data_IF_687440931926
#
_entry.id   IF_687440931926
#
_cell.length_a   1.000
_cell.length_b   1.000
_cell.length_c   1.000
_cell.angle_alpha   90.00
_cell.angle_beta   90.00
_cell.angle_gamma   90.00
#
_symmetry.space_group_name_H-M   'P 1'
#
loop_
_entity.id
_entity.type
_entity.pdbx_description
1 polymer ?
#
# COMPACT_ATOMS: atom_id res chain seq x y z
N UNK A 1 19.12 19.19 -11.35
CA UNK A 1 18.89 19.64 -9.72
C UNK A 1 17.97 20.22 -9.95
N UNK A 2 16.48 20.24 -10.15
CA UNK A 2 14.99 20.94 -10.21
C UNK A 2 15.09 22.27 -9.04
N UNK A 3 15.42 23.17 -9.42
CA UNK A 3 15.02 24.34 -8.37
C UNK A 3 14.10 24.19 -7.75
N UNK A 4 13.16 23.75 -7.68
CA UNK A 4 11.78 24.17 -6.98
C UNK A 4 11.10 22.64 -6.53
N UNK A 5 10.45 22.95 -5.79
CA UNK A 5 9.53 22.12 -4.65
C UNK A 5 9.10 21.16 -6.32
N UNK A 6 9.03 19.57 -5.57
CA UNK A 6 8.26 19.04 -6.04
C UNK A 6 6.62 18.49 -6.63
N UNK A 7 6.33 18.27 -7.41
CA UNK A 7 4.73 18.97 -7.67
C UNK A 7 4.04 17.35 -7.25
N UNK A 8 3.48 17.26 -6.84
CA UNK A 8 2.98 16.08 -6.07
C UNK A 8 0.66 16.41 -6.37
N UNK A 9 0.72 15.00 -6.89
CA UNK A 9 -0.54 14.66 -6.79
C UNK A 9 -1.38 13.32 -6.24
N UNK A 10 -2.34 13.45 -5.30
CA UNK A 10 -2.45 12.43 -4.43
C UNK A 10 -3.74 11.79 -4.82
N UNK A 11 -3.60 10.53 -5.36
CA UNK A 11 -4.94 9.89 -5.83
C UNK A 11 -5.62 9.37 -3.86
N UNK A 12 -7.01 9.54 -3.58
CA UNK A 12 -6.92 9.33 -2.39
C UNK A 12 -6.35 10.12 -1.40
N UNK A 13 -6.96 11.32 -1.72
CA UNK A 13 -5.89 12.46 0.04
C UNK A 13 -7.00 12.19 1.19
N UNK A 14 -8.07 11.90 1.09
CA UNK A 14 -9.24 11.73 2.08
C UNK A 14 -8.74 10.24 3.30
N UNK A 15 -8.27 9.26 2.79
CA UNK A 15 -7.85 7.69 2.91
C UNK A 15 -6.58 7.93 4.43
N UNK A 16 -6.56 7.37 4.58
CA UNK A 16 -5.58 7.20 5.72
C UNK A 16 -3.98 7.63 5.36
N UNK A 17 -3.81 7.21 4.47
CA UNK A 17 -2.50 7.20 3.48
C UNK A 17 -2.15 8.83 2.97
N UNK A 18 -3.47 8.96 2.23
CA UNK A 18 -3.87 10.70 1.73
C UNK A 18 -3.29 11.47 2.60
N UNK A 19 -4.00 11.23 3.92
CA UNK A 19 -3.50 12.27 5.36
C UNK A 19 -2.13 12.23 5.64
N UNK A 20 -1.65 11.20 5.79
CA UNK A 20 -0.18 10.88 6.06
C UNK A 20 0.82 11.86 4.91
N UNK A 21 0.20 11.70 3.80
CA UNK A 21 0.77 12.08 2.89
C UNK A 21 1.22 13.43 3.11
N UNK A 22 -0.29 14.51 3.47
CA UNK A 22 -0.29 15.79 3.78
C UNK A 22 0.33 16.20 4.42
N UNK A 23 0.25 15.49 5.59
CA UNK A 23 1.02 15.21 7.01
C UNK A 23 2.87 15.67 6.69
N UNK A 24 3.20 15.13 6.05
CA UNK A 24 4.46 14.69 5.42
C UNK A 24 5.36 16.56 3.87
N UNK A 25 3.72 16.76 3.24
CA UNK A 25 3.97 17.64 2.85
C UNK A 25 3.93 18.49 3.45
N UNK A 26 2.92 18.99 4.63
CA UNK A 26 2.98 20.27 5.95
C UNK A 26 4.35 20.23 6.16
N UNK A 27 5.21 19.10 6.47
CA UNK A 27 6.60 19.03 7.34
C UNK A 27 7.85 19.45 6.31
N UNK A 28 7.82 19.65 5.19
CA UNK A 28 8.27 19.61 3.97
C UNK A 28 7.65 20.64 2.57
N UNK A 29 7.09 21.79 3.04
CA UNK A 29 7.00 22.52 2.76
C UNK A 29 7.39 23.07 1.35
N UNK A 30 8.90 23.53 2.00
CA UNK A 30 10.04 23.69 1.07
C UNK A 30 10.17 22.72 -0.13
N UNK A 31 10.06 21.62 0.35
CA UNK A 31 10.28 20.84 -0.86
C UNK A 31 8.79 20.36 -2.17
N UNK A 32 8.13 20.05 -1.51
CA UNK A 32 6.88 19.18 -1.77
C UNK A 32 5.47 20.32 -1.87
N UNK A 33 5.07 20.49 -3.14
CA UNK A 33 3.89 21.40 -3.64
C UNK A 33 3.02 20.27 -4.12
N UNK A 34 1.33 20.61 -3.59
CA UNK A 34 0.42 19.49 -3.87
C UNK A 34 -0.19 20.35 -5.28
N UNK A 35 -0.11 20.01 -6.71
CA UNK A 35 -1.51 20.44 -7.48
C UNK A 35 -2.47 19.97 -7.49
N UNK A 36 -2.29 18.66 -7.06
CA UNK A 36 -3.92 17.65 -7.24
C UNK A 36 -4.33 16.80 -6.01
N UNK A 37 -5.49 17.04 -5.60
CA UNK A 37 -6.20 15.71 -4.59
C UNK A 37 -7.57 15.19 -5.08
N UNK A 38 -7.34 13.75 -4.67
CA UNK A 38 -8.72 13.24 -5.16
C UNK A 38 -9.75 12.73 -3.92
N UNK A 39 -10.87 12.87 -4.17
CA UNK A 39 -11.72 11.90 -2.99
C UNK A 39 -12.93 11.52 -3.46
N UNK A 40 -13.36 10.55 -2.45
CA UNK A 40 -14.69 9.86 -3.14
C UNK A 40 -16.26 10.10 -2.24
N UNK A 41 -15.67 9.57 -0.91
CA UNK A 41 -16.82 9.84 -0.07
C UNK A 41 -16.86 10.97 0.72
N UNK A 42 -15.51 10.85 1.52
CA UNK A 42 -15.83 12.33 2.50
C UNK A 42 -15.28 14.11 1.90
N UNK A 43 -16.22 14.44 1.19
CA UNK A 43 -16.36 15.48 0.44
C UNK A 43 -15.90 16.48 1.59
N UNK A 44 -16.54 16.61 3.07
CA UNK A 44 -16.20 17.27 3.60
C UNK A 44 -14.43 17.69 3.98
N UNK A 45 -14.18 16.91 4.45
CA UNK A 45 -12.41 16.75 3.99
C UNK A 45 -11.91 16.59 3.39
N UNK A 46 -12.31 16.70 2.03
CA UNK A 46 -11.56 17.23 0.64
C UNK A 46 -11.52 18.58 0.59
N UNK A 47 -12.78 19.14 0.73
CA UNK A 47 -12.74 21.27 1.01
C UNK A 47 -12.06 21.24 1.84
N UNK A 48 -11.82 20.38 3.01
CA UNK A 48 -10.57 21.39 3.96
C UNK A 48 -9.60 21.33 3.51
N UNK A 49 -8.65 19.98 3.09
CA UNK A 49 -7.87 19.76 2.34
C UNK A 49 -7.01 20.93 0.82
N UNK A 50 -8.66 20.86 0.37
CA UNK A 50 -8.13 21.74 -1.12
C UNK A 50 -7.99 23.39 -0.51
N UNK A 51 -8.96 24.04 0.62
CA UNK A 51 -8.65 24.86 1.36
C UNK A 51 -7.32 25.06 1.79
N UNK A 52 -6.70 24.28 2.45
CA UNK A 52 -5.83 24.04 3.16
C UNK A 52 -4.48 24.33 2.06
N UNK A 53 -3.94 23.26 1.10
CA UNK A 53 -3.48 23.23 0.14
C UNK A 53 -3.54 24.09 -1.39
N UNK A 54 -4.43 24.61 -1.38
CA UNK A 54 -4.82 25.13 -2.95
C UNK A 54 -4.36 24.33 -3.84
N UNK A 55 -4.71 23.72 -4.45
CA UNK A 55 -4.34 22.72 -5.30
C UNK A 55 -5.06 23.20 -6.55
N UNK A 56 -4.15 23.17 -7.45
CA UNK A 56 -4.75 23.46 -8.66
C UNK A 56 -5.92 22.39 -9.13
N UNK A 57 -6.26 21.33 -8.91
CA UNK A 57 -7.12 20.84 -9.16
C UNK A 57 -7.58 19.28 -8.27
N UNK A 58 -8.68 19.87 -7.95
CA UNK A 58 -9.63 18.56 -7.46
C UNK A 58 -10.47 17.84 -7.92
N UNK A 59 -10.20 16.52 -7.61
CA UNK A 59 -11.37 15.82 -8.38
C UNK A 59 -12.20 14.58 -7.19
N UNK A 60 -13.60 15.29 -7.47
CA UNK A 60 -14.70 13.90 -7.18
C UNK A 60 -14.43 12.66 -7.41
N UNK A 61 -14.28 11.92 -7.27
CA UNK A 61 -13.95 10.43 -7.88
C UNK A 61 -15.42 10.01 -7.84
N UNK A 62 -16.37 9.80 -7.26
CA UNK A 62 -17.80 9.73 -7.51
C UNK A 62 -18.42 11.02 -8.47
N UNK A 63 -19.16 10.84 -9.50
CA UNK A 63 -19.59 11.42 -10.62
C UNK A 63 -21.49 12.16 -10.00
N UNK A 64 -21.56 11.30 -9.00
CA UNK A 64 -23.25 11.44 -8.32
C UNK A 64 -23.05 13.23 -7.43
N UNK A 65 -21.93 12.36 -6.90
CA UNK A 65 -21.18 13.15 -5.75
C UNK A 65 -20.79 14.83 -6.60
N UNK A 66 -19.87 14.68 -7.15
CA UNK A 66 -19.39 15.72 -7.98
C UNK A 66 -20.26 16.62 -8.09
N UNK A 67 -21.53 16.02 -8.94
CA UNK A 67 -22.80 17.15 -9.77
C UNK A 67 -23.20 18.08 -8.70
N UNK A 68 -23.19 17.41 -7.08
CA UNK A 68 -23.54 18.58 -5.95
C UNK A 68 -22.37 19.45 -5.35
N UNK A 69 -21.48 19.00 -5.55
CA UNK A 69 -20.12 19.35 -4.75
C UNK A 69 -19.56 20.85 -5.35
N UNK A 70 -19.47 21.52 -4.29
CA UNK A 70 -19.12 23.19 -4.11
C UNK A 70 -17.65 23.38 -3.29
N UNK A 71 -16.48 24.06 -4.14
CA UNK A 71 -15.51 23.99 -3.50
C UNK A 71 -16.01 25.32 -2.91
N UNK A 72 -15.71 25.96 -1.95
CA UNK A 72 -15.59 27.45 -1.58
C UNK A 72 -14.06 27.92 -0.88
N UNK A 73 -13.77 28.91 -1.30
CA UNK A 73 -12.33 29.00 -0.50
C UNK A 73 -11.32 29.23 -1.68
N UNK A 74 -11.85 28.44 -2.73
CA UNK A 74 -10.09 28.07 -3.72
C UNK A 74 -10.58 28.70 -5.22
N UNK A 75 -11.08 29.64 -5.46
CA UNK A 75 -11.29 30.19 -6.49
C UNK A 75 -10.43 29.69 -7.79
N UNK A 76 -9.05 29.79 -7.95
CA UNK A 76 -8.02 29.15 -8.86
C UNK A 76 -8.19 27.65 -8.93
N UNK A 77 -8.67 26.86 -8.31
CA UNK A 77 -8.81 25.26 -8.14
C UNK A 77 -9.90 24.85 -9.22
N UNK A 78 -9.79 23.88 -10.45
CA UNK A 78 -10.54 23.09 -10.83
C UNK A 78 -11.15 22.21 -10.22
N UNK A 79 -12.32 21.69 -10.55
CA UNK A 79 -12.66 20.74 -9.99
C UNK A 79 -13.36 19.81 -11.30
N UNK A 80 -12.91 18.58 -11.28
CA UNK A 80 -13.00 17.74 -11.76
C UNK A 80 -13.85 16.01 -11.34
N UNK A 81 -14.18 15.62 -12.16
CA UNK A 81 -15.11 14.38 -11.84
C UNK A 81 -14.92 13.01 -12.30
N UNK A 82 -14.75 11.74 -11.43
CA UNK A 82 -14.96 10.65 -11.93
C UNK A 82 -13.25 10.38 -12.34
N UNK A 83 -13.28 9.10 -12.83
CA UNK A 83 -11.81 8.60 -13.28
C UNK A 83 -11.76 9.38 -14.71
N UNK A 84 -12.44 9.99 -15.45
CA UNK A 84 -12.01 10.55 -16.65
C UNK A 84 -11.03 11.54 -15.64
N UNK A 85 -11.46 12.31 -14.82
CA UNK A 85 -10.66 13.64 -13.72
C UNK A 85 -9.70 13.01 -13.16
N UNK A 86 -9.71 11.92 -12.78
CA UNK A 86 -8.24 11.28 -12.04
C UNK A 86 -6.98 11.06 -12.94
N UNK A 87 -7.56 10.74 -14.43
CA UNK A 87 -7.01 10.74 -15.39
C UNK A 87 -6.34 11.96 -16.04
N UNK A 88 -6.87 12.89 -16.28
CA UNK A 88 -6.83 14.25 -16.88
C UNK A 88 -5.81 14.85 -15.52
N UNK A 89 -5.86 14.88 -13.79
CA UNK A 89 -5.13 15.32 -13.23
C UNK A 89 -3.54 14.76 -13.33
N UNK A 90 -3.32 13.33 -13.11
CA UNK A 90 -2.21 12.09 -13.18
C UNK A 90 -1.35 12.77 -14.30
N UNK A 91 -1.68 13.46 -15.62
CA UNK A 91 -1.34 13.57 -17.43
C UNK A 91 -0.98 14.56 -17.13
N UNK A 92 -0.86 15.81 -16.39
CA UNK A 92 -0.68 17.38 -16.52
C UNK A 92 0.66 17.65 -16.01
N UNK A 93 1.40 18.42 -17.27
CA UNK A 93 2.47 18.82 -17.28
C UNK A 93 3.05 19.15 -15.88
N UNK A 94 2.95 19.97 -15.36
CA UNK A 94 3.07 19.79 -14.06
C UNK A 94 3.47 18.98 -12.59
N UNK A 95 2.86 17.82 -12.80
CA UNK A 95 2.61 17.24 -12.23
C UNK A 95 3.94 16.28 -12.24
N UNK A 96 5.32 16.09 -10.96
CA UNK A 96 5.98 15.14 -11.40
C UNK A 96 5.99 13.56 -10.95
N UNK A 97 5.32 14.07 -9.42
CA UNK A 97 5.11 12.74 -8.69
C UNK A 97 3.41 12.11 -8.41
N UNK A 98 2.93 10.89 -8.75
CA UNK A 98 1.89 11.04 -7.96
C UNK A 98 1.85 9.83 -6.88
N UNK A 99 1.26 10.16 -5.96
CA UNK A 99 1.18 8.70 -5.11
C UNK A 99 -0.61 8.43 -4.65
N UNK A 100 0.19 7.21 -5.46
CA UNK A 100 -1.38 6.21 -5.72
C UNK A 100 -2.13 5.93 -3.95
N UNK A 101 -2.93 5.97 -3.70
CA UNK A 101 -3.48 5.67 -2.42
C UNK A 101 -5.06 4.76 -2.25
N UNK A 102 -5.62 5.06 -3.62
CA UNK A 102 -6.89 4.69 -3.86
C UNK A 102 -7.19 3.16 -3.72
N UNK A 103 -7.82 2.68 -2.47
CA UNK A 103 -8.05 1.22 -1.85
C UNK A 103 -8.56 0.54 -3.09
N UNK A 104 -8.10 -0.90 -3.12
CA UNK A 104 -8.66 -1.96 -4.25
C UNK A 104 -8.42 -1.52 -5.79
N UNK A 105 -9.14 -2.46 -6.42
CA UNK A 105 -8.71 -2.33 -8.21
C UNK A 105 -9.28 -1.16 -8.44
N UNK A 106 -9.60 0.29 -8.06
CA UNK A 106 -10.25 1.32 -8.36
C UNK A 106 -8.87 2.06 -8.88
N UNK A 107 -7.69 1.77 -7.56
CA UNK A 107 -6.49 2.51 -7.85
C UNK A 107 -5.62 2.91 -9.19
N UNK A 108 -5.70 1.33 -10.29
CA UNK A 108 -5.14 0.78 -10.93
C UNK A 108 -5.25 1.40 -12.02
N UNK A 109 -6.39 1.83 -12.57
CA UNK A 109 -6.29 2.99 -13.80
C UNK A 109 -5.56 4.23 -13.65
N UNK A 110 -5.65 5.12 -12.77
CA UNK A 110 -4.97 6.13 -12.47
C UNK A 110 -4.02 5.83 -12.13
N UNK A 111 -2.84 4.95 -12.01
CA UNK A 111 -1.70 4.81 -11.79
C UNK A 111 -1.30 4.22 -13.10
N UNK A 112 -1.90 3.67 -14.27
CA UNK A 112 -1.36 3.13 -14.78
C UNK A 112 -1.81 4.48 -16.01
N UNK A 113 -2.00 5.24 -16.26
CA UNK A 113 -2.20 6.52 -16.73
C UNK A 113 -1.39 7.57 -16.61
N UNK A 114 -0.85 7.67 -14.96
CA UNK A 114 0.12 8.41 -14.63
C UNK A 114 1.67 7.63 -15.26
N UNK A 115 1.77 6.50 -15.20
CA UNK A 115 2.91 5.76 -15.60
C UNK A 115 3.03 6.17 -17.04
N UNK A 116 2.12 6.01 -18.02
CA UNK A 116 2.31 6.52 -19.25
C UNK A 116 2.35 7.42 -19.87
N UNK A 117 1.67 8.53 -18.96
CA UNK A 117 2.76 10.10 -18.92
C UNK A 117 3.75 9.94 -18.47
N UNK A 118 4.37 9.51 -18.05
CA UNK A 118 6.09 9.74 -17.45
C UNK A 118 6.35 10.29 -15.81
N UNK A 119 5.57 9.78 -15.10
CA UNK A 119 5.24 10.45 -13.33
C UNK A 119 5.33 9.10 -12.71
N UNK A 120 6.28 9.16 -12.36
CA UNK A 120 6.93 8.97 -10.65
C UNK A 120 5.88 9.06 -10.24
N UNK A 121 5.72 6.87 -9.91
CA UNK A 121 5.02 6.61 -8.68
C UNK A 121 5.22 6.43 -7.50
N UNK A 122 4.60 7.09 -5.81
CA UNK A 122 4.78 6.21 -5.10
C UNK A 122 3.79 5.78 -4.88
N UNK A 123 4.14 4.19 -4.47
CA UNK A 123 2.92 3.18 -5.06
C UNK A 123 2.20 2.63 -3.41
N UNK A 124 0.91 3.41 -3.23
CA UNK A 124 0.16 2.37 -1.79
C UNK A 124 -0.52 1.51 -1.98
N UNK A 125 -1.11 1.80 -3.21
CA UNK A 125 -2.11 0.39 -3.62
C UNK A 125 -1.60 -0.73 -4.12
N UNK A 126 -1.26 -2.12 -3.09
CA UNK A 126 -0.75 -2.85 -3.62
C UNK A 126 -1.96 -3.84 -4.85
N UNK A 127 -2.75 -3.36 -4.50
CA UNK A 127 -3.80 -3.88 -5.20
C UNK A 127 -3.70 -3.67 -6.80
N UNK A 128 -3.05 -2.49 -7.43
CA UNK A 128 -2.29 -2.54 -8.61
C UNK A 128 -1.54 -3.17 -8.84
N UNK A 129 -0.25 -4.10 -8.24
CA UNK A 129 0.64 -4.37 -8.58
C UNK A 129 0.55 -6.33 -8.20
N UNK A 130 -1.22 -6.57 -7.41
CA UNK A 130 -1.79 -8.23 -7.04
C UNK A 130 -2.23 -8.06 -8.58
N UNK A 131 -3.11 -7.36 -8.92
CA UNK A 131 -4.29 -7.20 -10.30
C UNK A 131 -3.77 -7.38 -11.68
N UNK A 132 -2.77 -6.58 -11.31
CA UNK A 132 -1.81 -6.46 -13.18
C UNK A 132 -0.54 -6.29 -12.98
N UNK A 133 0.26 -6.71 -12.14
CA UNK A 133 1.83 -6.69 -11.45
C UNK A 133 2.82 -6.71 -13.21
N UNK A 134 2.61 -7.87 -13.46
CA UNK A 134 3.78 -8.15 -14.76
C UNK A 134 2.99 -6.74 -15.77
N UNK A 135 1.89 -6.32 -15.92
CA UNK A 135 1.67 -5.18 -17.33
C UNK A 135 2.27 -4.08 -16.69
N UNK A 136 1.79 -4.02 -15.26
CA UNK A 136 2.36 -2.60 -15.01
C UNK A 136 3.76 -2.34 -14.84
N UNK A 137 4.50 -3.08 -14.22
CA UNK A 137 6.15 -3.13 -13.94
C UNK A 137 6.66 -3.34 -15.61
N UNK A 138 6.13 -3.67 -16.55
CA UNK A 138 6.52 -3.69 -18.12
C UNK A 138 6.46 -2.67 -18.65
N UNK A 139 4.75 -1.91 -18.86
CA UNK A 139 4.41 -0.30 -18.68
C UNK A 139 5.60 0.23 -18.16
N UNK A 140 5.49 0.86 -16.75
CA UNK A 140 6.95 1.20 -16.37
C UNK A 140 8.18 1.25 -16.70
N UNK A 141 8.62 -0.10 -17.60
CA UNK A 141 10.14 -0.44 -17.63
C UNK A 141 10.15 0.37 -19.12
N UNK A 142 9.26 0.31 -19.93
CA UNK A 142 9.17 1.22 -21.20
C UNK A 142 8.98 1.78 -21.31
N UNK A 143 8.32 2.85 -20.44
CA UNK A 143 7.97 4.22 -19.82
C UNK A 143 9.24 4.86 -19.46
N UNK A 144 10.47 4.16 -18.99
CA UNK A 144 11.51 4.58 -18.13
C UNK A 144 11.00 5.38 -16.62
N UNK A 145 9.87 5.06 -16.01
CA UNK A 145 9.17 5.29 -14.25
C UNK A 145 9.62 4.70 -13.33
N UNK A 146 9.98 5.15 -12.29
CA UNK A 146 10.21 4.64 -11.31
C UNK A 146 8.70 4.14 -10.44
N UNK A 147 8.93 3.02 -10.41
CA UNK A 147 7.43 2.37 -9.05
C UNK A 147 8.11 2.57 -7.38
N UNK A 148 7.76 3.30 -7.04
CA UNK A 148 8.47 3.96 -5.18
C UNK A 148 7.64 3.31 -4.23
N UNK A 149 7.89 1.95 -3.93
CA UNK A 149 6.92 1.28 -3.15
C UNK A 149 6.39 2.64 -1.53
N UNK A 150 5.68 2.39 -1.25
CA UNK A 150 4.62 3.23 -0.21
C UNK A 150 4.29 2.16 1.42
N UNK A 151 3.70 0.79 0.75
CA UNK A 151 3.94 -0.12 1.75
C UNK A 151 5.42 -0.44 2.77
N UNK A 152 4.99 -0.25 4.02
CA UNK A 152 5.83 -0.17 5.00
C UNK A 152 7.02 -1.17 4.55
N UNK A 153 6.45 -2.48 4.50
CA UNK A 153 7.55 -3.75 4.29
C UNK A 153 8.53 -3.98 3.26
N UNK A 154 7.85 -3.24 1.87
CA UNK A 154 8.49 -2.88 0.73
C UNK A 154 9.08 -2.12 0.32
N UNK A 155 8.89 -0.40 0.90
CA UNK A 155 9.53 0.70 1.32
C UNK A 155 10.82 -0.45 2.25
N UNK A 156 10.85 -0.93 2.85
CA UNK A 156 12.20 -1.50 3.76
C UNK A 156 12.74 -2.21 2.85
N UNK A 157 12.52 -3.30 2.10
CA UNK A 157 13.12 -4.09 1.49
C UNK A 157 13.89 -3.26 -0.01
N UNK A 158 12.96 -1.97 -0.37
CA UNK A 158 13.74 -1.36 -1.05
C UNK A 158 14.96 -0.78 -1.00
N UNK A 159 14.66 -0.32 0.60
CA UNK A 159 15.74 0.44 1.39
C UNK A 159 17.31 -0.28 1.41
N UNK A 160 16.94 -1.72 1.86
CA UNK A 160 17.86 -2.46 2.16
C UNK A 160 18.59 -3.41 1.14
N UNK A 161 17.86 -3.16 -0.02
CA UNK A 161 18.05 -3.78 -1.43
C UNK A 161 19.29 -2.61 -2.20
N UNK A 162 19.09 -1.56 -1.75
CA UNK A 162 20.68 -0.60 -2.18
C UNK A 162 21.74 -0.48 -1.54
N UNK A 163 22.05 -1.77 -0.53
CA UNK A 163 23.77 -2.21 0.35
C UNK A 163 23.77 -3.36 -0.46
N UNK A 164 23.70 -3.55 -1.46
CA UNK A 164 24.19 -4.76 -2.22
C UNK A 164 23.85 -4.71 -4.09
N UNK A 165 24.19 -5.64 -4.30
CA UNK A 165 23.76 -6.00 -5.76
C UNK A 165 22.68 -6.93 -5.74
N UNK A 166 21.49 -6.90 -7.27
CA UNK A 166 20.47 -7.72 -7.04
C UNK A 166 21.10 -9.38 -7.06
N UNK A 167 22.18 -9.38 -7.56
CA UNK A 167 22.73 -10.65 -8.01
C UNK A 167 23.20 -11.99 -6.78
N UNK A 168 23.47 -10.68 -5.62
CA UNK A 168 23.98 -11.27 -4.32
C UNK A 168 22.63 -11.24 -3.61
N UNK A 169 21.73 -11.16 -3.57
CA UNK A 169 20.40 -11.33 -2.64
C UNK A 169 20.32 -12.74 -2.70
N UNK A 170 19.65 -13.36 -1.55
CA UNK A 170 19.48 -14.74 -1.23
C UNK A 170 18.07 -14.69 -1.47
N UNK A 171 17.59 -13.90 -0.30
CA UNK A 171 15.49 -13.74 -0.45
C UNK A 171 16.07 -12.57 0.61
N UNK A 172 14.44 -12.17 0.42
CA UNK A 172 13.88 -11.05 1.27
C UNK A 172 12.77 -11.73 2.24
N UNK A 173 12.64 -10.83 3.19
CA UNK A 173 12.07 -11.47 4.55
C UNK A 173 10.94 -10.72 4.84
N UNK A 174 9.46 -10.41 4.27
CA UNK A 174 8.33 -9.87 4.57
C UNK A 174 8.47 -9.98 6.52
N UNK A 175 8.25 -9.38 7.30
CA UNK A 175 7.44 -8.94 8.38
C UNK A 175 6.03 -8.72 8.56
N UNK A 176 5.59 -9.58 9.69
CA UNK A 176 4.00 -9.12 9.87
C UNK A 176 3.95 -9.27 10.93
N UNK A 177 3.15 -8.49 11.28
CA UNK A 177 2.81 -8.12 13.14
C UNK A 177 1.96 -9.62 13.68
N UNK A 178 1.42 -10.27 12.75
CA UNK A 178 0.68 -11.92 12.92
C UNK A 178 -0.73 -11.43 13.61
N UNK A 179 -1.09 -9.95 13.06
CA UNK A 179 -2.56 -9.76 13.12
C UNK A 179 -3.42 -10.05 14.23
N UNK A 180 -4.43 -9.53 14.98
CA UNK A 180 -4.88 -9.74 16.48
C UNK A 180 -5.05 -11.21 16.90
N UNK A 181 -5.17 -12.12 15.86
CA UNK A 181 -5.56 -13.64 15.96
C UNK A 181 -4.49 -14.53 16.12
N UNK A 182 -3.00 -13.82 15.82
CA UNK A 182 -1.84 -14.35 16.56
C UNK A 182 -1.91 -15.85 17.21
N UNK A 183 -1.95 -15.58 18.43
CA UNK A 183 -2.03 -16.33 19.66
C UNK A 183 -3.78 -16.98 20.44
N UNK A 184 -4.64 -16.84 18.82
CA UNK A 184 -5.53 -17.98 19.35
C UNK A 184 -5.49 -19.51 18.54
N UNK A 185 -6.25 -20.02 19.34
CA UNK A 185 -6.42 -21.58 18.39
C UNK A 185 -7.29 -21.77 17.32
N UNK A 186 -7.10 -22.80 16.59
CA UNK A 186 -7.81 -22.79 15.01
C UNK A 186 -9.47 -23.15 15.70
N UNK A 187 -9.74 -23.67 16.75
CA UNK A 187 -11.60 -23.51 17.01
C UNK A 187 -11.31 -22.24 17.43
N UNK A 188 -11.14 -21.01 18.07
CA UNK A 188 -11.72 -19.80 18.57
C UNK A 188 -11.66 -18.63 17.10
N UNK A 189 -10.85 -19.10 16.00
CA UNK A 189 -11.08 -18.69 14.97
C UNK A 189 -12.27 -18.61 14.46
N UNK A 190 -13.15 -19.91 14.93
CA UNK A 190 -14.35 -19.97 14.41
C UNK A 190 -15.96 -18.83 15.03
N UNK A 191 -15.25 -18.42 16.28
CA UNK A 191 -15.94 -17.80 16.79
C UNK A 191 -16.17 -16.51 16.76
N UNK A 192 -15.05 -15.70 16.00
CA UNK A 192 -14.45 -14.59 15.76
C UNK A 192 -15.45 -13.22 15.57
N UNK A 193 -15.76 -12.66 16.50
CA UNK A 193 -16.55 -11.29 15.35
C UNK A 193 -15.87 -10.53 14.99
N UNK A 194 -16.98 -9.66 14.03
CA UNK A 194 -16.59 -8.48 13.29
C UNK A 194 -15.41 -7.47 14.29
N UNK A 195 -16.10 -7.01 15.27
CA UNK A 195 -15.46 -6.59 16.29
C UNK A 195 -13.94 -6.70 16.41
N UNK A 196 -13.96 -8.07 16.61
CA UNK A 196 -12.45 -8.69 17.03
C UNK A 196 -11.43 -8.38 15.87
N UNK A 197 -12.04 -9.02 14.67
CA UNK A 197 -11.43 -8.69 13.25
C UNK A 197 -10.39 -7.29 13.17
N UNK A 198 -11.54 -5.69 13.72
CA UNK A 198 -11.18 -4.88 13.74
C UNK A 198 -10.49 -4.31 14.91
N UNK A 199 -9.90 -5.02 15.76
CA UNK A 199 -9.43 -4.86 16.97
C UNK A 199 -7.97 -4.81 16.59
N UNK A 200 -7.22 -3.99 15.47
CA UNK A 200 -5.76 -4.18 15.11
C UNK A 200 -4.80 -3.50 16.22
N UNK A 201 -3.62 -4.79 16.76
CA UNK A 201 -3.34 -4.38 18.05
C UNK A 201 -2.00 -3.18 17.98
N UNK A 202 -1.69 -3.20 16.64
CA UNK A 202 -0.58 -1.92 16.27
C UNK A 202 -0.87 -0.82 15.34
N UNK A 203 -1.90 -0.86 14.29
CA UNK A 203 -2.08 -0.33 13.45
C UNK A 203 -3.96 0.29 13.03
N UNK A 204 -3.65 1.72 13.63
CA UNK A 204 -5.14 2.18 12.66
C UNK A 204 -4.96 2.17 11.25
N UNK A 205 -6.46 1.65 10.85
CA UNK A 205 -6.27 1.20 9.22
C UNK A 205 -7.96 1.34 8.75
N UNK A 206 -8.25 1.36 7.67
CA UNK A 206 -9.38 0.93 7.00
C UNK A 206 -10.11 0.07 7.62
N UNK A 207 -11.07 -0.38 7.12
CA UNK A 207 -11.96 -1.71 7.65
C UNK A 207 -11.14 -3.29 6.32
N UNK A 208 -10.72 -2.94 5.49
CA UNK A 208 -10.89 -4.04 4.75
C UNK A 208 -9.21 -4.59 4.79
N UNK A 209 -8.12 -3.51 4.87
CA UNK A 209 -6.72 -3.69 5.10
C UNK A 209 -6.75 -4.52 6.48
N UNK A 210 -7.91 -4.55 7.69
CA UNK A 210 -7.70 -4.94 9.29
C UNK A 210 -8.50 -6.17 9.44
N UNK A 211 -9.05 -6.27 8.86
CA UNK A 211 -9.49 -7.91 8.30
C UNK A 211 -8.77 -8.46 7.14
N UNK A 212 -8.27 -7.85 6.34
CA UNK A 212 -7.01 -8.58 5.66
C UNK A 212 -5.46 -8.75 6.83
N UNK A 213 -5.20 -8.13 7.26
CA UNK A 213 -4.12 -8.60 8.50
C UNK A 213 -4.60 -9.48 9.39
N UNK A 214 -6.06 -9.59 9.72
CA UNK A 214 -6.44 -10.17 10.66
C UNK A 214 -6.40 -11.82 9.89
N UNK A 215 -6.65 -11.84 8.98
CA UNK A 215 -6.56 -13.23 7.91
C UNK A 215 -5.44 -13.65 7.27
N UNK A 216 -3.91 -12.51 7.79
CA UNK A 216 -3.17 -12.89 7.19
C UNK A 216 -2.99 -12.95 5.80
N UNK A 217 -4.25 -12.50 4.57
CA UNK A 217 -4.58 -11.92 3.70
C UNK A 217 -3.46 -11.06 3.28
N UNK A 218 -3.51 -9.81 3.76
CA UNK A 218 -2.49 -8.94 3.47
C UNK A 218 -1.28 -9.11 3.00
N UNK A 219 -0.64 -10.35 4.06
CA UNK A 219 0.86 -10.76 3.69
C UNK A 219 1.02 -11.50 2.37
N UNK A 220 -0.41 -11.70 2.37
CA UNK A 220 -0.57 -12.75 1.04
C UNK A 220 -0.24 -11.75 -0.16
N UNK A 221 -0.86 -10.92 0.05
CA UNK A 221 -0.98 -9.88 -1.51
C UNK A 221 0.45 -9.36 -1.21
N UNK A 222 0.66 -8.80 -0.45
CA UNK A 222 2.28 -8.06 -0.29
C UNK A 222 3.48 -9.33 -0.85
N UNK A 223 3.08 -10.74 -0.79
CA UNK A 223 4.10 -11.77 -1.49
C UNK A 223 4.14 -11.22 -2.81
N UNK A 224 3.10 -11.10 -3.47
CA UNK A 224 2.32 -10.94 -4.62
C UNK A 224 3.59 -9.82 -5.33
N UNK A 225 2.75 -9.03 -4.30
CA UNK A 225 3.28 -7.45 -4.97
C UNK A 225 5.13 -7.25 -4.61
N UNK A 226 5.68 -8.06 -3.97
CA UNK A 226 7.32 -7.79 -4.11
C UNK A 226 7.80 -8.70 -5.00
N UNK A 227 6.85 -9.67 -5.25
CA UNK A 227 7.58 -10.83 -6.69
C UNK A 227 7.16 -10.06 -8.11
N UNK A 228 6.23 -9.09 -7.94
CA UNK A 228 6.32 -8.05 -9.32
C UNK A 228 7.13 -6.94 -9.31
N UNK A 229 7.29 -6.31 -8.03
CA UNK A 229 7.97 -4.86 -7.58
C UNK A 229 9.49 -4.87 -7.77
N UNK A 230 9.95 -6.21 -7.12
CA UNK A 230 11.39 -6.58 -6.99
C UNK A 230 12.12 -7.53 -8.24
N UNK A 231 11.22 -7.56 -9.00
CA UNK A 231 11.42 -9.39 -9.74
C UNK A 231 12.19 -10.45 -9.78
N UNK A 232 11.61 -10.52 -8.24
CA UNK A 232 11.87 -11.77 -7.37
C UNK A 232 11.25 -13.20 -7.66
N UNK A 233 12.38 -14.31 -7.74
CA UNK A 233 10.96 -15.84 -7.49
C UNK A 233 10.59 -15.84 -6.53
N UNK A 234 9.70 -16.90 -6.54
CA UNK A 234 9.00 -16.90 -5.57
C UNK A 234 9.71 -17.77 -4.02
N UNK A 235 10.14 -18.81 -4.77
CA UNK A 235 11.74 -19.01 -3.73
C UNK A 235 12.24 -18.08 -2.46
N UNK A 236 12.65 -17.11 -3.21
CA UNK A 236 12.90 -16.34 -2.79
C UNK A 236 12.65 -15.09 -2.18
N UNK A 237 11.15 -15.44 -1.85
CA UNK A 237 10.37 -13.99 -0.79
C UNK A 237 9.56 -15.37 0.39
N UNK A 238 10.25 -15.00 1.88
CA UNK A 238 9.80 -15.57 2.94
C UNK A 238 9.12 -14.64 3.63
N UNK A 239 8.47 -15.00 5.20
CA UNK A 239 7.67 -14.14 5.87
C UNK A 239 8.30 -15.06 7.11
N UNK A 240 8.12 -13.61 8.45
CA UNK A 240 8.30 -13.97 9.74
C UNK A 240 7.23 -13.20 10.14
N UNK A 241 6.89 -13.84 11.40
CA UNK A 241 6.00 -13.06 12.18
C UNK A 241 7.04 -12.09 13.28
N UNK A 242 6.60 -10.85 13.59
CA UNK A 242 6.96 -9.98 14.26
C UNK A 242 5.89 -8.99 15.04
N UNK A 243 5.75 -9.55 15.98
CA UNK A 243 4.71 -8.64 16.98
C UNK A 243 4.51 -7.25 17.07
N UNK A 244 5.64 -6.69 17.31
CA UNK A 244 6.48 -5.11 17.66
C UNK A 244 6.23 -4.10 16.38
N UNK A 245 6.27 -4.76 15.13
CA UNK A 245 6.21 -4.23 13.58
C UNK A 245 7.01 -3.09 13.73
N UNK A 246 8.42 -3.17 14.10
CA UNK A 246 9.54 -2.02 14.62
C UNK A 246 10.59 -2.47 13.14
N UNK A 247 10.53 -3.70 13.36
CA UNK A 247 11.90 -4.06 12.05
C UNK A 247 10.28 -4.33 10.74
N UNK A 248 10.37 -3.63 9.56
CA UNK A 248 9.36 -3.63 8.91
C UNK A 248 9.94 -4.43 7.71
N UNK A 249 11.03 -4.66 7.53
CA UNK A 249 11.37 -6.23 6.30
C UNK A 249 13.45 -6.26 6.45
N UNK A 250 13.67 -7.26 5.74
CA UNK A 250 14.75 -7.81 5.75
C UNK A 250 15.34 -8.17 4.41
N UNK A 251 16.67 -8.33 4.16
CA UNK A 251 17.31 -8.74 2.77
C UNK A 251 18.29 -9.61 3.19
N UNK A 252 18.47 -10.81 2.99
CA UNK A 252 19.59 -11.87 3.15
C UNK A 252 20.07 -11.42 2.05
N UNK A 253 21.45 -11.45 2.05
CA UNK A 253 23.00 -11.38 0.90
C UNK A 253 23.56 -12.58 0.98
N UNK A 254 24.11 -13.33 -0.23
CA UNK A 254 24.51 -14.82 -0.54
C UNK A 254 25.63 -14.79 0.92
N UNK A 255 26.22 -13.87 1.21
CA UNK A 255 27.42 -13.76 2.48
C UNK A 255 26.94 -14.26 3.99
N UNK A 256 25.57 -14.32 3.88
CA UNK A 256 25.10 -13.87 5.62
C UNK A 256 24.80 -13.31 5.62
N UNK A 257 24.98 -12.07 5.43
CA UNK A 257 24.53 -10.72 5.88
C UNK A 257 22.83 -10.55 5.90
N UNK A 258 22.65 -10.05 7.03
CA UNK A 258 21.06 -9.59 6.94
C UNK A 258 20.69 -8.52 7.24
N UNK A 259 20.06 -7.37 6.39
CA UNK A 259 19.84 -6.11 6.22
C UNK A 259 18.37 -5.52 6.79
N UNK A 260 18.20 -5.31 7.64
CA UNK A 260 16.92 -4.58 8.13
C UNK A 260 16.77 -3.19 8.49
N UNK A 261 15.85 -2.63 7.82
CA UNK A 261 15.04 -1.23 8.06
C UNK A 261 14.26 -1.37 9.17
N UNK A 262 14.73 -0.75 10.27
CA UNK A 262 13.98 -0.64 11.35
C UNK A 262 13.15 1.12 11.71
N UNK A 263 11.92 1.14 12.06
CA UNK A 263 11.77 2.68 12.88
C UNK A 263 10.01 2.33 13.30
N UNK A 264 9.88 2.85 14.20
CA UNK A 264 8.33 3.15 14.71
C UNK A 264 7.59 2.87 13.34
N UNK A 265 6.04 2.00 13.90
CA UNK A 265 4.89 2.13 13.26
C UNK A 265 4.63 2.67 12.58
N UNK A 266 4.90 4.25 11.74
CA UNK A 266 4.60 5.47 11.25
C UNK A 266 4.70 5.39 9.47
N UNK A 267 3.69 5.53 8.66
CA UNK A 267 3.19 5.26 7.38
C UNK A 267 4.09 6.50 7.13
N UNK A 268 4.30 7.45 7.77
CA UNK A 268 5.05 8.69 7.38
C UNK A 268 6.41 8.72 7.19
N UNK A 269 7.07 7.96 7.53
CA UNK A 269 8.30 7.37 7.16
C UNK A 269 8.50 6.80 5.51
N UNK A 270 7.89 6.00 4.96
CA UNK A 270 8.23 5.63 3.63
C UNK A 270 7.61 6.31 2.79
N UNK A 271 6.26 6.92 3.43
CA UNK A 271 5.40 8.12 2.22
C UNK A 271 6.53 8.72 2.10
N UNK A 272 7.32 9.37 2.70
CA UNK A 272 8.59 10.32 2.75
C UNK A 272 9.93 9.93 2.12
N UNK A 273 10.04 8.71 2.40
CA UNK A 273 11.08 8.35 1.48
C UNK A 273 11.07 8.06 0.34
N UNK A 274 9.48 7.69 -0.30
CA UNK A 274 9.13 7.60 -1.94
C UNK A 274 9.26 8.81 -2.74
N UNK A 275 8.57 10.07 -1.88
CA UNK A 275 8.81 11.41 -1.93
C UNK A 275 10.18 11.66 -1.57
N UNK A 276 10.71 11.55 -1.64
CA UNK A 276 12.40 12.12 -0.97
C UNK A 276 13.41 11.47 -2.05
N UNK A 277 12.87 10.28 -2.37
CA UNK A 277 13.97 9.14 -3.09
C UNK A 277 14.87 10.13 -4.53
N UNK A 278 15.91 10.05 -4.50
CA UNK A 278 17.00 9.40 -4.05
C UNK A 278 17.17 9.80 -2.72
N UNK A 279 17.04 10.79 -2.05
CA UNK A 279 17.16 11.91 -1.00
C UNK A 279 16.81 11.08 0.42
N UNK A 280 17.34 11.62 1.47
CA UNK A 280 16.74 11.24 2.40
C UNK A 280 16.37 12.73 3.60
N UNK A 281 15.14 12.72 3.71
CA UNK A 281 15.35 14.29 4.22
C UNK A 281 15.05 13.95 5.59
N UNK A 282 14.92 15.03 6.43
CA UNK A 282 14.34 15.14 8.18
C UNK A 282 12.53 15.24 8.02
N UNK A 283 11.81 14.70 8.99
CA UNK A 283 10.65 14.45 8.45
C UNK A 283 9.66 14.41 9.68
N UNK A 284 8.71 14.75 9.25
CA UNK A 284 7.57 14.35 10.70
C UNK A 284 6.98 12.86 11.31
N UNK A 285 7.88 12.07 10.71
CA UNK A 285 7.86 10.26 11.38
C UNK A 285 8.58 9.90 12.42
N UNK A 286 7.67 9.45 13.81
CA UNK A 286 8.94 9.08 14.67
C UNK A 286 9.92 8.43 14.84
N UNK A 287 11.34 8.66 15.95
CA UNK A 287 13.00 8.01 15.82
C UNK A 287 12.35 7.07 16.84
N UNK A 288 13.24 5.99 16.35
CA UNK A 288 13.18 4.74 17.75
C UNK A 288 14.13 5.65 18.78
N UNK A 289 13.73 5.71 20.23
CA UNK A 289 14.42 5.80 20.75
C UNK A 289 15.13 4.69 21.69
N UNK A 290 16.96 4.95 21.05
CA UNK A 290 17.53 4.04 21.68
C UNK A 290 18.29 3.89 23.18
N UNK A 291 17.62 4.87 23.58
CA UNK A 291 18.50 4.98 25.04
C UNK A 291 17.56 4.23 26.13
N UNK A 292 15.95 3.55 25.44
CA UNK A 292 15.45 2.79 26.12
C UNK A 292 15.82 1.40 25.61
N UNK A 293 15.86 0.56 26.57
CA UNK A 293 15.80 -1.03 25.85
C UNK A 293 14.60 -2.23 25.67
N UNK A 294 14.60 -2.11 24.20
CA UNK A 294 13.74 -2.78 23.63
C UNK A 294 13.43 -4.25 22.86
N UNK A 295 13.02 -5.14 22.46
CA UNK A 295 13.52 -6.51 21.99
C UNK A 295 12.21 -6.38 21.02
N UNK A 296 13.11 -7.47 20.06
CA UNK A 296 11.92 -7.89 18.59
C UNK A 296 12.48 -9.26 18.51
N UNK A 297 10.91 -9.85 18.54
CA UNK A 297 10.92 -11.35 18.58
C UNK A 297 10.10 -11.60 17.03
N UNK A 298 10.56 -12.77 16.95
CA UNK A 298 10.65 -12.86 15.58
C UNK A 298 9.92 -14.92 15.76
N UNK A 299 9.12 -14.94 14.90
CA UNK A 299 7.98 -16.34 14.99
C UNK A 299 7.92 -17.09 13.27
N UNK A 300 8.12 -18.13 13.40
CA UNK A 300 7.73 -18.62 12.15
C UNK A 300 5.93 -18.46 11.84
N UNK A 301 5.73 -18.34 10.34
CA UNK A 301 4.39 -18.45 10.73
C UNK A 301 3.57 -19.22 10.88
N UNK A 302 2.10 -19.29 10.82
CA UNK A 302 1.23 -20.66 10.80
C UNK A 302 0.72 -20.74 9.74
N UNK A 303 0.84 -21.69 8.87
CA UNK A 303 0.62 -22.41 7.52
C UNK A 303 -0.84 -22.65 7.55
N UNK A 304 -0.88 -23.23 8.81
CA UNK A 304 -2.81 -24.06 9.10
C UNK A 304 -3.39 -23.38 9.11
N UNK A 305 -3.03 -22.09 10.66
CA UNK A 305 -4.37 -21.62 11.10
C UNK A 305 -4.09 -20.26 10.13
N UNK A 306 -3.53 -19.90 9.05
CA UNK A 306 -3.26 -18.90 8.07
C UNK A 306 -3.34 -19.41 6.80
N UNK A 307 -3.79 -20.40 6.26
CA UNK A 307 -3.41 -20.70 4.71
C UNK A 307 -3.72 -19.37 3.73
N UNK A 308 -4.14 -18.00 4.10
CA UNK A 308 -4.12 -17.25 3.41
C UNK A 308 -2.68 -17.14 2.53
N UNK A 309 -1.20 -17.21 3.68
CA UNK A 309 0.28 -17.26 3.07
C UNK A 309 0.00 -18.07 1.93
N UNK A 310 -0.09 -19.33 1.90
CA UNK A 310 -0.08 -20.72 0.86
C UNK A 310 -1.01 -20.30 -0.48
N UNK A 311 -1.84 -19.52 -0.49
CA UNK A 311 -2.58 -19.01 -1.75
C UNK A 311 -2.22 -17.78 -2.27
N UNK A 312 -1.11 -16.76 -0.98
CA UNK A 312 -0.68 -16.05 -2.04
C UNK A 312 0.75 -16.72 -2.93
N UNK A 313 1.44 -17.28 -2.13
CA UNK A 313 2.30 -17.79 -2.62
C UNK A 313 2.49 -18.77 -4.01
N UNK A 314 1.10 -19.63 -3.74
CA UNK A 314 0.97 -20.22 -4.95
C UNK A 314 0.44 -19.29 -6.19
N UNK A 315 -0.17 -17.95 -5.87
CA UNK A 315 -0.91 -17.15 -6.80
C UNK A 315 0.56 -16.67 -7.55
N UNK A 316 1.35 -16.07 -6.57
CA UNK A 316 2.70 -15.18 -7.25
C UNK A 316 2.91 -16.04 -8.26
N UNK A 317 3.61 -17.84 -7.94
CA UNK A 317 3.93 -19.03 -8.65
C UNK A 317 2.97 -18.80 -10.00
N UNK A 318 1.85 -19.04 -10.22
CA UNK A 318 1.50 -18.99 -11.09
C UNK A 318 1.77 -18.48 -12.05
N UNK A 319 1.14 -17.14 -11.94
CA UNK A 319 1.35 -15.35 -12.33
C UNK A 319 -0.25 -15.36 -13.33
N UNK A 320 -0.19 -14.87 -14.39
CA UNK A 320 -1.58 -14.53 -14.98
C UNK A 320 -2.30 -13.60 -14.28
N UNK A 321 -3.38 -14.14 -14.49
CA UNK A 321 -4.53 -13.42 -14.01
C UNK A 321 -5.00 -14.05 -12.72
N UNK A 322 -4.74 -14.64 -12.39
CA UNK A 322 -4.79 -15.34 -10.69
C UNK A 322 -4.59 -14.34 -9.50
N UNK A 323 -3.87 -13.43 -9.73
CA UNK A 323 -3.54 -12.04 -8.51
C UNK A 323 -4.84 -11.51 -8.60
N UNK A 324 -5.16 -11.18 -9.82
CA UNK A 324 -6.77 -10.20 -10.13
C UNK A 324 -8.18 -11.21 -9.75
N UNK A 325 -7.94 -12.32 -9.70
CA UNK A 325 -8.73 -13.50 -9.57
C UNK A 325 -8.78 -13.42 -7.59
N UNK A 326 -8.09 -13.41 -6.96
CA UNK A 326 -7.51 -13.63 -5.44
C UNK A 326 -8.05 -12.10 -5.06
N UNK A 327 -7.84 -11.02 -5.57
CA UNK A 327 -8.03 -10.21 -5.23
C UNK A 327 -9.54 -9.67 -5.02
N UNK A 328 -9.92 -9.86 -6.45
CA UNK A 328 -11.92 -9.49 -6.65
C UNK A 328 -12.38 -10.51 -5.52
N UNK A 329 -11.78 -11.89 -5.30
CA UNK A 329 -12.48 -13.17 -4.25
C UNK A 329 -12.20 -12.31 -3.21
N UNK A 330 -11.29 -11.75 -2.68
CA UNK A 330 -10.77 -10.98 -1.46
C UNK A 330 -11.44 -9.97 -0.99
N UNK A 331 -11.49 -8.95 -2.00
CA UNK A 331 -12.60 -7.87 -1.82
C UNK A 331 -14.29 -8.06 -1.55
N UNK A 332 -14.49 -9.45 -2.42
CA UNK A 332 -15.60 -9.66 -1.79
C UNK A 332 -16.47 -10.23 -0.42
N UNK A 333 -15.26 -11.12 -0.45
CA UNK A 333 -15.63 -12.05 0.86
C UNK A 333 -15.01 -11.20 2.09
N UNK A 334 -15.09 -10.25 2.18
CA UNK A 334 -14.51 -9.12 3.08
C UNK A 334 -15.44 -8.53 3.31
N UNK A 335 -15.97 -7.50 2.04
CA UNK A 335 -17.08 -7.35 2.06
C UNK A 335 -18.43 -8.03 3.15
N UNK A 336 -18.86 -9.03 2.25
CA UNK A 336 -19.54 -10.24 3.15
C UNK A 336 -19.30 -10.57 4.40
N UNK A 337 -18.03 -10.86 4.72
CA UNK A 337 -18.09 -10.79 6.05
C UNK A 337 -18.27 -9.59 7.18
N UNK A 338 -17.64 -8.34 7.03
CA UNK A 338 -18.10 -6.50 7.20
C UNK A 338 -19.85 -6.99 7.36
N UNK A 339 -20.46 -7.47 6.08
CA UNK A 339 -21.93 -7.46 6.19
C UNK A 339 -22.60 -8.19 7.02
N UNK A 340 -21.93 -9.57 7.73
CA UNK A 340 -22.31 -10.54 8.56
C UNK A 340 -22.99 -11.40 7.94
N UNK A 341 -22.32 -12.18 6.42
CA UNK A 341 -23.20 -13.01 5.55
C UNK A 341 -22.10 -13.94 5.42
N UNK A 342 -20.44 -13.46 5.76
CA UNK A 342 -20.02 -14.67 5.86
C UNK A 342 -19.37 -14.70 7.67
N UNK A 343 -18.92 -15.89 7.99
CA UNK A 343 -17.72 -15.82 9.03
C UNK A 343 -16.08 -15.76 8.64
N UNK A 344 -15.62 -15.55 9.60
CA UNK A 344 -14.60 -14.86 9.77
C UNK A 344 -13.57 -16.05 9.00
N UNK A 345 -13.24 -17.25 9.24
CA UNK A 345 -12.64 -18.65 8.55
C UNK A 345 -13.13 -18.88 6.92
N UNK A 346 -14.37 -18.18 6.83
CA UNK A 346 -15.20 -18.66 5.04
C UNK A 346 -14.17 -17.90 4.05
N UNK A 347 -13.48 -16.88 4.53
CA UNK A 347 -13.17 -15.90 4.21
C UNK A 347 -12.02 -15.75 2.80
N UNK A 348 -10.96 -16.98 3.59
CA UNK A 348 -9.66 -17.31 3.00
C UNK A 348 -10.71 -18.51 2.29
N UNK A 349 -11.40 -19.26 2.92
CA UNK A 349 -11.95 -20.22 2.08
C UNK A 349 -12.68 -20.12 0.57
N UNK A 350 -13.22 -18.83 0.68
CA UNK A 350 -14.03 -18.64 -0.31
C UNK A 350 -13.09 -17.84 -1.23
N UNK A 351 -11.93 -18.07 -1.33
CA UNK A 351 -10.79 -17.36 -2.30
C UNK A 351 -10.30 -18.28 -2.30
N UNK A 352 -9.71 -19.19 -2.00
CA UNK A 352 -9.40 -21.22 -2.24
C UNK A 352 -10.31 -20.90 -3.44
N UNK A 353 -11.60 -21.50 -3.06
CA UNK A 353 -12.62 -22.27 -3.94
C UNK A 353 -12.66 -21.27 -5.04
N UNK A 354 -12.83 -19.71 -5.33
CA UNK A 354 -12.62 -19.06 -6.56
C UNK A 354 -11.82 -19.36 -7.56
N UNK A 355 -10.19 -19.47 -6.70
CA UNK A 355 -9.37 -20.04 -7.52
C UNK A 355 -9.46 -21.06 -8.34
N UNK A 356 -9.93 -22.01 -7.32
CA UNK A 356 -10.02 -23.51 -7.77
C UNK A 356 -10.75 -23.56 -9.05
N UNK A 357 -11.77 -23.19 -9.82
CA UNK A 357 -12.14 -22.67 -10.53
C UNK A 357 -11.64 -21.42 -11.84
N UNK A 358 -10.80 -21.51 -11.50
CA UNK A 358 -10.13 -20.28 -12.36
C UNK A 358 -8.98 -20.80 -13.29
N UNK A 359 -9.02 -21.35 -14.41
CA UNK A 359 -8.04 -21.46 -15.28
C UNK A 359 -6.48 -20.82 -15.79
#
# INVERSE_FOLDING_TARGET
MTSGPKNIAILGSTGSIGRSTLDVVRACCDRLRIVGITGHANLELLSRQAQEFQPAVTVVSDPQKAATFQLAGCPETTVLSGQAGICELVTREDVDLVVSAIVGSAGLRGTWAAIEAGKTIALANKETLVTAGPLVMQLASDCGVDILPVDSEHSAIFQALKSGRGKEVSRVVLTASGGPFRNHSAERLGDVTIEDALAHPTWDMGPKITVDSATMMNKALEIIEARWLFGLSIDKIDVVVHPQSIVHSMVEYCDGSILAQMSPPDMKLPIQYAMSYPERWEGPAEKIDLTQAFHCEFHPPDYERFPALLLGREVAERGGSCGAVLNAANESAVAGFLAGRLKFTEIVAACRDVLNYHD
#
